data_IF_804679371140
#
_entry.id   IF_804679371140
#
_cell.length_a   1.000
_cell.length_b   1.000
_cell.length_c   1.000
_cell.angle_alpha   90.00
_cell.angle_beta   90.00
_cell.angle_gamma   90.00
#
_symmetry.space_group_name_H-M   'P 1'
#
loop_
_entity.id
_entity.type
_entity.pdbx_description
1 polymer ?
#
# COMPACT_ATOMS: atom_id res chain seq x y z
N UNK A 1 11.61 31.87 -30.07
CA UNK A 1 10.41 31.30 -29.47
C UNK A 1 10.92 30.13 -28.49
N UNK A 2 11.59 30.67 -27.44
CA UNK A 2 11.72 30.02 -26.22
C UNK A 2 10.68 29.90 -25.67
N UNK A 3 10.50 28.97 -24.37
CA UNK A 3 9.10 28.73 -23.61
C UNK A 3 8.39 27.97 -24.02
N UNK A 4 7.17 27.03 -23.15
CA UNK A 4 7.37 27.04 -22.11
C UNK A 4 6.85 25.16 -21.79
N UNK A 5 7.56 24.67 -20.80
CA UNK A 5 6.90 23.06 -20.76
C UNK A 5 7.39 22.93 -18.96
N UNK A 6 7.58 23.93 -18.32
CA UNK A 6 7.99 23.88 -17.13
C UNK A 6 7.11 25.10 -16.18
N UNK A 7 5.95 25.03 -16.04
CA UNK A 7 4.83 25.63 -15.21
C UNK A 7 3.38 24.85 -15.82
N UNK A 8 2.90 23.83 -14.77
CA UNK A 8 1.78 22.94 -14.60
C UNK A 8 1.96 22.37 -13.62
N UNK A 9 1.96 23.07 -11.98
CA UNK A 9 1.36 22.58 -10.78
C UNK A 9 0.19 21.47 -11.38
N UNK A 10 0.66 20.18 -10.88
CA UNK A 10 0.15 18.97 -11.16
C UNK A 10 -0.51 19.42 -9.50
N UNK A 11 -1.97 19.32 -9.35
CA UNK A 11 -2.76 19.28 -8.47
C UNK A 11 -2.85 17.85 -8.21
N UNK A 12 -2.59 17.61 -6.39
CA UNK A 12 -2.43 16.23 -6.17
C UNK A 12 -3.46 15.77 -5.96
N UNK A 13 -3.77 14.29 -6.96
CA UNK A 13 -5.09 13.38 -7.34
C UNK A 13 -5.86 13.09 -6.00
N UNK A 14 -6.37 13.19 -5.32
CA UNK A 14 -7.15 13.45 -3.74
C UNK A 14 -7.08 11.52 -4.02
N UNK A 15 -7.24 11.51 -2.12
CA UNK A 15 -7.20 10.18 -1.93
C UNK A 15 -8.79 10.49 -1.74
N UNK A 16 -9.31 9.14 -2.26
CA UNK A 16 -11.13 8.71 -2.33
C UNK A 16 -11.45 8.90 -0.71
N UNK A 17 -12.16 9.71 -0.42
CA UNK A 17 -12.67 8.97 0.98
C UNK A 17 -12.67 7.43 0.89
N UNK A 18 -12.26 7.10 2.15
CA UNK A 18 -12.64 5.72 2.82
C UNK A 18 -13.69 6.08 3.16
N UNK A 19 -15.13 5.72 2.75
CA UNK A 19 -16.30 5.71 3.49
C UNK A 19 -16.65 5.34 4.95
N UNK A 20 -16.12 6.20 6.01
CA UNK A 20 -16.36 6.66 6.74
C UNK A 20 -16.34 8.20 7.49
N UNK A 21 -17.71 8.21 7.06
CA UNK A 21 -17.50 9.81 7.38
C UNK A 21 -17.97 10.17 9.26
N UNK A 22 -16.74 9.92 10.20
CA UNK A 22 -16.83 10.58 11.18
C UNK A 22 -15.98 11.86 11.95
N UNK A 23 -16.33 13.13 12.02
CA UNK A 23 -15.60 13.78 12.77
C UNK A 23 -14.89 13.04 13.92
N UNK A 24 -13.59 13.54 13.71
CA UNK A 24 -12.73 12.74 15.13
C UNK A 24 -13.30 13.92 16.24
N UNK A 25 -13.94 13.76 16.85
CA UNK A 25 -14.11 14.70 18.06
C UNK A 25 -14.76 16.05 17.55
N UNK A 26 -15.81 16.01 17.74
CA UNK A 26 -16.63 17.33 18.31
C UNK A 26 -16.34 17.47 20.06
N UNK A 27 -14.96 17.75 20.39
CA UNK A 27 -14.48 17.72 21.88
C UNK A 27 -15.99 18.45 22.60
N UNK A 28 -16.62 17.44 22.97
CA UNK A 28 -18.04 18.17 24.17
C UNK A 28 -17.29 19.41 24.78
N UNK A 29 -16.25 19.15 25.30
CA UNK A 29 -15.27 19.63 26.55
C UNK A 29 -14.10 20.98 26.24
N UNK A 30 -14.22 21.21 24.84
CA UNK A 30 -12.76 22.17 24.10
C UNK A 30 -11.61 21.39 23.50
N UNK A 31 -12.05 20.55 23.38
CA UNK A 31 -10.45 19.66 22.93
C UNK A 31 -10.26 20.15 21.47
N UNK A 32 -9.40 19.78 21.17
CA UNK A 32 -8.82 19.76 19.91
C UNK A 32 -9.28 19.16 18.54
N UNK A 33 -9.77 20.21 17.89
CA UNK A 33 -10.10 19.49 16.14
C UNK A 33 -9.04 19.02 15.31
N UNK A 34 -9.52 17.69 15.09
CA UNK A 34 -8.90 17.16 14.19
C UNK A 34 -9.27 16.82 12.37
N UNK A 35 -8.71 17.30 11.57
CA UNK A 35 -9.67 17.00 10.17
C UNK A 35 -8.35 16.16 9.77
N UNK A 36 -8.98 14.58 9.66
CA UNK A 36 -8.28 13.67 9.24
C UNK A 36 -9.02 12.68 8.05
N UNK A 37 -10.36 13.48 7.29
CA UNK A 37 -10.51 12.79 6.25
C UNK A 37 -10.07 13.34 4.85
N UNK A 38 -9.88 11.98 4.17
CA UNK A 38 -8.39 11.96 2.69
C UNK A 38 -7.43 11.88 3.30
N UNK A 39 -7.15 11.46 4.54
CA UNK A 39 -5.45 10.85 4.79
C UNK A 39 -5.38 9.95 4.61
N UNK A 40 -4.01 9.42 4.90
CA UNK A 40 -3.20 7.94 4.58
C UNK A 40 -3.74 7.64 6.48
N UNK A 41 -4.38 6.62 6.81
CA UNK A 41 -5.26 5.68 7.93
C UNK A 41 -3.87 5.04 8.60
N UNK A 42 -2.58 5.39 8.72
CA UNK A 42 -0.95 4.88 9.59
C UNK A 42 -1.45 3.70 10.06
N UNK A 43 -2.53 3.98 10.50
CA UNK A 43 -2.53 2.96 11.82
C UNK A 43 -3.40 1.23 11.26
N UNK A 44 -3.32 1.03 10.13
CA UNK A 44 -3.40 -0.01 9.10
C UNK A 44 -2.06 -0.75 8.83
N UNK A 45 -1.22 0.34 9.17
CA UNK A 45 0.18 -0.97 8.64
C UNK A 45 0.52 -0.77 9.84
N UNK A 46 0.54 -2.29 10.26
CA UNK A 46 1.19 -3.30 11.64
C UNK A 46 2.75 -2.66 12.00
N UNK A 47 2.75 -2.71 12.64
CA UNK A 47 4.20 -1.88 13.74
C UNK A 47 5.30 -2.87 13.88
N UNK A 48 4.75 -4.31 13.61
CA UNK A 48 5.50 -5.39 12.86
C UNK A 48 6.57 -4.94 11.73
N UNK A 49 6.20 -4.31 10.56
CA UNK A 49 7.12 -3.90 9.81
C UNK A 49 7.84 -3.21 9.68
N UNK A 50 7.68 -1.78 10.51
CA UNK A 50 8.16 -0.85 10.95
C UNK A 50 9.68 -1.51 12.00
N UNK A 51 9.41 -2.64 12.63
CA UNK A 51 10.50 -3.40 13.74
C UNK A 51 11.29 -3.93 13.17
N UNK A 52 10.89 -4.92 11.71
CA UNK A 52 11.68 -5.40 10.72
C UNK A 52 12.55 -4.43 9.79
N UNK A 53 11.62 -3.85 9.59
CA UNK A 53 12.61 -2.41 8.86
C UNK A 53 13.70 -2.07 9.62
N UNK A 54 13.27 -1.08 10.75
CA UNK A 54 14.37 -0.58 11.56
C UNK A 54 15.51 -1.52 11.84
N UNK A 55 15.23 -3.10 12.38
CA UNK A 55 16.44 -3.63 12.45
C UNK A 55 16.94 -3.68 11.12
N UNK A 56 16.74 -4.28 10.17
CA UNK A 56 17.88 -4.43 8.93
C UNK A 56 18.55 -2.60 8.80
N UNK A 57 17.77 -1.74 9.00
CA UNK A 57 18.18 -0.57 8.85
C UNK A 57 19.28 0.03 10.02
N UNK A 58 19.48 -0.94 11.19
CA UNK A 58 20.04 -0.65 12.05
C UNK A 58 21.33 -1.43 11.93
N UNK A 59 21.38 -2.84 11.39
CA UNK A 59 22.67 -3.76 10.68
C UNK A 59 23.17 -2.49 9.75
N UNK A 60 22.50 -2.25 8.63
CA UNK A 60 23.27 -1.47 7.78
C UNK A 60 24.02 -0.61 8.17
N UNK A 61 23.47 0.16 8.86
CA UNK A 61 24.21 1.61 9.71
C UNK A 61 25.42 1.21 10.62
N UNK A 62 25.40 0.10 11.30
CA UNK A 62 26.56 -0.59 11.60
C UNK A 62 27.28 -0.77 10.72
N UNK A 63 27.56 -1.40 9.57
CA UNK A 63 28.19 -1.66 8.39
C UNK A 63 28.70 -0.91 7.29
N UNK A 64 27.77 0.29 7.44
CA UNK A 64 28.09 1.00 6.23
C UNK A 64 28.24 2.40 6.74
N UNK A 65 26.98 3.27 7.46
CA UNK A 65 26.50 4.09 8.43
C UNK A 65 24.88 4.75 8.51
N UNK A 66 24.67 5.25 8.94
CA UNK A 66 23.21 5.87 8.69
C UNK A 66 23.47 6.45 7.91
N UNK A 67 21.96 5.92 7.26
CA UNK A 67 21.18 6.59 5.69
C UNK A 67 21.91 6.72 4.42
N UNK A 68 23.05 5.13 4.79
CA UNK A 68 24.35 5.13 3.62
C UNK A 68 23.18 4.84 1.96
N UNK A 69 22.17 4.57 2.05
CA UNK A 69 21.07 3.37 1.61
C UNK A 69 20.61 4.85 0.90
N UNK A 70 20.85 6.06 1.32
CA UNK A 70 20.37 7.62 0.51
C UNK A 70 20.45 7.91 -0.31
N UNK A 71 22.26 7.47 -0.68
CA UNK A 71 23.29 7.70 -1.28
C UNK A 71 22.44 7.47 -2.88
N UNK A 72 21.87 6.32 -3.28
CA UNK A 72 20.95 5.93 -4.86
C UNK A 72 22.40 4.67 -4.82
N UNK A 73 21.32 4.03 -6.03
CA UNK A 73 22.27 2.80 -6.58
C UNK A 73 21.55 3.00 -7.72
N UNK A 74 21.59 1.63 -8.20
CA UNK A 74 20.77 0.61 -9.54
C UNK A 74 19.57 -0.12 -8.70
N UNK A 75 18.69 0.39 -9.48
CA UNK A 75 17.34 -0.27 -8.85
C UNK A 75 17.23 -1.77 -8.68
N UNK A 76 17.66 -2.00 -10.29
CA UNK A 76 18.46 -3.25 -10.49
C UNK A 76 18.93 -4.24 -9.52
N UNK A 77 19.90 -3.71 -9.34
CA UNK A 77 20.89 -4.61 -8.05
C UNK A 77 19.97 -4.58 -6.49
N UNK A 78 19.52 -3.21 -5.99
CA UNK A 78 18.18 -3.16 -5.15
C UNK A 78 17.48 -4.31 -5.38
N UNK A 79 16.44 -4.23 -6.22
CA UNK A 79 15.49 -5.57 -6.96
C UNK A 79 16.01 -6.60 -6.69
N UNK A 80 17.40 -7.07 -7.30
CA UNK A 80 18.22 -8.28 -7.20
C UNK A 80 18.66 -8.92 -6.07
N UNK A 81 19.35 -7.86 -4.79
CA UNK A 81 19.57 -8.47 -3.37
C UNK A 81 17.51 -8.76 -2.95
N UNK A 82 16.68 -8.00 -3.11
CA UNK A 82 15.30 -8.52 -2.59
C UNK A 82 14.95 -9.59 -3.02
N UNK A 83 15.24 -10.02 -4.12
CA UNK A 83 14.57 -11.55 -5.22
C UNK A 83 15.34 -12.56 -3.76
N UNK A 84 16.76 -12.38 -3.59
CA UNK A 84 17.48 -13.14 -2.96
C UNK A 84 16.93 -13.59 -1.82
N UNK A 85 16.54 -13.10 -0.69
CA UNK A 85 15.66 -12.98 0.46
C UNK A 85 14.55 -13.81 0.34
N UNK A 86 13.73 -13.09 -0.90
CA UNK A 86 12.14 -13.81 -1.46
C UNK A 86 12.47 -15.32 -1.70
N UNK A 87 13.04 -15.87 -2.72
CA UNK A 87 14.00 -16.78 -3.01
C UNK A 87 14.10 -17.62 -1.67
N UNK A 88 15.34 -17.36 -0.76
CA UNK A 88 15.38 -18.71 0.62
C UNK A 88 13.95 -18.30 1.48
N UNK A 89 13.47 -16.98 1.78
CA UNK A 89 12.17 -17.32 2.25
C UNK A 89 10.69 -18.41 2.07
N UNK A 90 11.15 -18.28 0.43
CA UNK A 90 10.02 -19.27 -0.22
C UNK A 90 10.67 -20.59 0.10
N UNK A 91 11.72 -20.74 0.16
CA UNK A 91 12.43 -22.29 0.42
C UNK A 91 12.44 -22.64 1.50
N UNK A 92 11.90 -21.65 2.69
CA UNK A 92 11.94 -21.87 4.17
C UNK A 92 12.60 -21.79 4.59
N UNK A 93 14.11 -21.25 4.14
CA UNK A 93 15.01 -20.45 5.28
C UNK A 93 14.60 -19.47 5.95
N UNK A 94 14.44 -19.28 7.00
CA UNK A 94 14.04 -17.81 7.58
C UNK A 94 14.83 -17.20 8.66
N UNK A 95 16.06 -17.69 8.65
CA UNK A 95 17.19 -16.43 9.08
C UNK A 95 18.42 -16.29 7.65
N UNK A 96 18.58 -14.63 7.33
CA UNK A 96 19.69 -14.62 6.78
C UNK A 96 20.93 -14.78 7.28
N UNK A 97 22.15 -15.52 6.67
CA UNK A 97 23.39 -16.07 7.56
C UNK A 97 23.85 -14.43 7.39
N UNK A 98 24.04 -13.07 7.11
CA UNK A 98 24.72 -12.68 6.94
C UNK A 98 24.82 -11.48 8.28
N UNK A 99 23.27 -11.30 8.05
CA UNK A 99 22.99 -10.19 9.13
C UNK A 99 22.15 -10.98 10.49
N UNK A 100 21.79 -12.40 10.63
CA UNK A 100 21.36 -13.07 12.05
C UNK A 100 20.07 -12.72 12.02
N UNK A 101 19.84 -11.69 10.99
CA UNK A 101 18.08 -11.17 10.92
C UNK A 101 17.24 -12.04 10.58
N UNK A 102 15.76 -12.36 10.92
CA UNK A 102 14.97 -12.93 9.63
C UNK A 102 14.85 -12.52 8.34
N UNK A 103 15.04 -13.30 6.97
CA UNK A 103 14.77 -12.63 5.80
C UNK A 103 13.43 -11.38 5.52
N UNK A 104 12.63 -11.67 6.25
CA UNK A 104 11.33 -10.70 6.51
C UNK A 104 11.84 -9.46 6.59
N UNK A 105 12.58 -9.44 7.56
CA UNK A 105 13.91 -8.23 7.55
C UNK A 105 14.14 -7.63 6.41
N UNK A 106 14.88 -8.54 5.94
CA UNK A 106 16.11 -7.85 4.44
C UNK A 106 14.93 -7.75 3.46
N UNK A 107 13.38 -8.17 3.19
CA UNK A 107 12.51 -8.19 2.20
C UNK A 107 11.95 -6.54 2.51
N UNK A 108 11.42 -6.23 3.72
CA UNK A 108 11.13 -5.22 4.12
C UNK A 108 11.70 -4.05 4.05
N UNK A 109 13.12 -4.16 4.03
CA UNK A 109 14.25 -3.45 3.75
C UNK A 109 14.32 -3.06 2.25
N UNK A 110 13.85 -4.17 1.29
CA UNK A 110 14.38 -4.01 -0.14
C UNK A 110 12.94 -3.48 -0.49
N UNK A 111 11.53 -3.62 0.05
CA UNK A 111 10.72 -2.76 -0.43
C UNK A 111 10.83 -1.50 -0.26
N UNK A 112 10.72 -1.33 0.87
CA UNK A 112 11.17 0.06 1.56
C UNK A 112 12.15 0.65 0.46
N UNK A 113 13.39 0.31 0.22
CA UNK A 113 14.42 0.92 -0.66
C UNK A 113 13.83 0.88 -1.99
N UNK A 114 13.15 0.37 -2.76
CA UNK A 114 12.58 0.48 -3.91
C UNK A 114 11.87 1.73 -4.16
N UNK A 115 10.58 1.74 -2.99
CA UNK A 115 9.78 2.25 -2.78
C UNK A 115 9.92 3.87 -2.54
N UNK A 116 10.97 4.21 -2.16
CA UNK A 116 11.78 5.56 -1.33
C UNK A 116 12.84 6.02 -2.75
N UNK A 117 13.27 4.78 -3.42
CA UNK A 117 14.05 5.37 -4.77
C UNK A 117 13.15 5.94 -6.02
N UNK A 118 11.79 5.06 -6.19
CA UNK A 118 10.89 5.14 -6.97
C UNK A 118 10.35 6.91 -6.36
N UNK A 119 9.67 7.06 -4.88
CA UNK A 119 9.24 8.37 -4.35
C UNK A 119 10.50 9.57 -4.89
N UNK A 120 11.38 9.22 -4.23
CA UNK A 120 12.07 10.28 -4.34
C UNK A 120 12.90 10.89 -5.69
N UNK A 121 13.19 9.65 -6.63
CA UNK A 121 14.11 9.84 -8.01
C UNK A 121 15.62 9.70 -7.28
N UNK A 122 15.59 8.95 -6.46
CA UNK A 122 17.06 8.22 -6.20
C UNK A 122 17.65 7.42 -6.46
N UNK A 123 19.04 7.11 -7.30
CA UNK A 123 19.55 6.41 -7.43
C UNK A 123 19.48 6.59 -9.39
N UNK A 124 19.63 5.30 -9.91
CA UNK A 124 19.40 4.94 -11.28
C UNK A 124 18.04 3.52 -11.70
N UNK A 125 17.06 4.57 -12.17
CA UNK A 125 15.95 3.07 -12.82
C UNK A 125 16.58 2.65 -14.40
N UNK A 126 17.88 1.47 -14.13
CA UNK A 126 18.62 0.68 -14.98
C UNK A 126 17.23 -0.32 -15.40
N UNK A 127 16.32 -0.71 -14.64
CA UNK A 127 15.13 -1.40 -15.61
C UNK A 127 15.11 -1.72 -16.94
N UNK A 128 14.94 -2.97 -17.11
CA UNK A 128 14.93 -3.19 -18.93
C UNK A 128 13.48 -2.55 -19.03
N UNK A 129 14.14 -1.85 -20.53
CA UNK A 129 13.06 -1.15 -21.37
C UNK A 129 12.47 -1.51 -22.87
N UNK A 130 11.11 -2.47 -23.28
CA UNK A 130 11.32 -2.50 -24.21
C UNK A 130 10.96 -1.26 -25.49
N UNK A 131 11.56 -1.68 -26.73
CA UNK A 131 11.65 -0.34 -27.78
C UNK A 131 10.42 0.27 -27.93
N UNK A 132 9.89 1.90 -28.04
CA UNK A 132 8.88 2.52 -28.44
C UNK A 132 8.07 2.76 -26.12
N UNK A 133 9.03 2.33 -25.42
CA UNK A 133 8.49 2.82 -24.06
C UNK A 133 9.42 4.08 -23.68
N UNK A 134 8.40 5.14 -23.33
CA UNK A 134 9.53 6.44 -23.08
C UNK A 134 10.48 6.28 -21.98
N UNK A 135 11.52 6.88 -22.31
CA UNK A 135 12.74 6.99 -21.48
C UNK A 135 12.30 7.86 -20.80
N UNK A 136 12.55 7.64 -19.06
CA UNK A 136 12.41 8.71 -18.58
C UNK A 136 10.96 9.35 -18.22
N UNK A 137 9.88 9.01 -18.73
CA UNK A 137 8.85 9.04 -18.24
C UNK A 137 7.97 8.77 -16.86
N UNK A 138 7.18 9.81 -16.35
CA UNK A 138 7.16 9.56 -14.85
C UNK A 138 6.23 8.10 -15.09
N UNK A 139 5.98 7.34 -14.83
CA UNK A 139 5.34 6.13 -14.98
C UNK A 139 3.71 6.45 -13.93
N UNK A 140 2.52 5.91 -14.46
CA UNK A 140 1.30 7.02 -13.91
C UNK A 140 0.91 6.50 -12.28
N UNK A 141 2.28 5.27 -12.13
CA UNK A 141 2.43 5.00 -10.34
C UNK A 141 2.84 6.08 -9.17
N UNK A 142 3.54 7.12 -9.79
CA UNK A 142 4.37 7.66 -8.50
C UNK A 142 3.31 8.52 -8.07
N UNK A 143 1.65 8.86 -8.42
CA UNK A 143 0.68 9.41 -7.36
C UNK A 143 0.01 8.28 -7.08
N UNK A 144 0.11 8.62 -5.68
CA UNK A 144 -0.96 7.61 -4.78
C UNK A 144 -2.59 7.72 -4.64
N UNK A 145 -2.85 7.51 -5.92
CA UNK A 145 -4.25 7.89 -5.94
C UNK A 145 -4.73 6.36 -5.87
N UNK A 146 -6.09 6.55 -4.90
CA UNK A 146 -6.88 5.13 -4.78
C UNK A 146 -7.92 5.11 -6.11
N UNK A 147 -8.36 4.14 -6.36
CA UNK A 147 -9.05 3.75 -7.03
C UNK A 147 -10.54 3.66 -6.11
N UNK A 148 -11.46 3.60 -6.31
CA UNK A 148 -12.75 3.31 -5.50
C UNK A 148 -12.90 1.67 -5.40
N UNK A 149 -12.90 1.10 -4.10
CA UNK A 149 -13.26 -0.93 -4.46
C UNK A 149 -14.17 -1.18 -4.77
N UNK A 150 -14.50 -2.14 -5.93
CA UNK A 150 -15.48 -2.75 -6.47
C UNK A 150 -16.58 -2.54 -5.26
N UNK A 151 -17.85 -2.19 -5.84
CA UNK A 151 -18.97 -2.90 -4.89
C UNK A 151 -19.51 -3.75 -4.29
N UNK A 152 -19.27 -4.26 -3.50
CA UNK A 152 -19.75 -6.09 -2.70
C UNK A 152 -21.45 -5.54 -3.03
N UNK A 153 -21.73 -6.50 -3.93
CA UNK A 153 -23.25 -6.84 -4.03
C UNK A 153 -23.63 -7.47 -2.96
N UNK A 154 -24.57 -6.62 -2.13
CA UNK A 154 -25.59 -7.12 -1.26
C UNK A 154 -25.62 -8.71 -1.64
N UNK A 155 -25.83 -9.65 -1.29
CA UNK A 155 -26.32 -10.84 -1.36
C UNK A 155 -28.23 -10.64 -0.84
N UNK A 156 -29.31 -10.44 -2.03
CA UNK A 156 -30.02 -10.64 -1.59
C UNK A 156 -30.66 -11.47 -0.60
N UNK A 157 -31.55 -11.03 0.61
CA UNK A 157 -32.30 -12.03 1.62
C UNK A 157 -33.85 -11.55 1.07
N UNK A 158 -33.96 -12.52 -0.36
CA UNK A 158 -35.33 -12.71 -0.41
C UNK A 158 -36.05 -13.54 0.71
N UNK A 159 -36.58 -12.93 1.31
CA UNK A 159 -37.58 -13.52 2.87
C UNK A 159 -38.87 -13.64 1.73
N UNK A 160 -39.30 -14.46 1.11
CA UNK A 160 -40.25 -14.46 0.47
C UNK A 160 -41.81 -14.91 1.78
N UNK A 161 -42.39 -13.88 1.71
CA UNK A 161 -43.79 -13.50 2.60
C UNK A 161 -44.70 -14.37 2.01
N UNK A 162 -44.91 -15.27 2.06
CA UNK A 162 -46.00 -16.26 2.22
C UNK A 162 -47.32 -15.76 2.60
N UNK A 163 -48.12 -14.98 1.62
CA UNK A 163 -49.04 -14.87 2.10
C UNK A 163 -49.83 -16.24 1.02
N UNK A 164 -50.84 -17.08 1.48
CA UNK A 164 -51.50 -18.04 0.59
C UNK A 164 -53.13 -18.39 1.50
N UNK A 165 -53.81 -17.78 1.87
CA UNK A 165 -55.43 -17.57 1.91
C UNK A 165 -55.60 -18.92 1.60
N UNK A 166 -56.73 -19.94 2.24
CA UNK A 166 -57.70 -20.96 2.24
C UNK A 166 -58.77 -20.65 3.23
N UNK A 167 -59.42 -19.84 3.00
CA UNK A 167 -60.83 -20.26 3.93
C UNK A 167 -61.82 -21.44 2.80
N UNK A 168 -62.58 -22.55 3.47
CA UNK A 168 -63.48 -22.66 3.31
C UNK A 168 -63.66 -23.92 3.22
N UNK A 169 -64.84 -24.52 3.94
CA UNK A 169 -65.11 -25.76 4.35
C UNK A 169 -65.86 -27.30 3.42
N UNK A 170 -65.64 -28.23 4.03
CA UNK A 170 -66.45 -29.00 3.88
C UNK A 170 -66.91 -30.45 4.44
N UNK A 171 -67.67 -30.47 5.34
CA UNK A 171 -68.04 -31.70 6.49
C UNK A 171 -68.73 -32.75 5.96
N UNK A 172 -68.00 -33.87 5.74
CA UNK A 172 -68.85 -35.26 5.58
C UNK A 172 -67.86 -36.51 5.05
N UNK A 173 -68.11 -37.83 5.57
CA UNK A 173 -68.50 -39.01 5.40
C UNK A 173 -67.23 -39.78 6.19
N UNK A 174 -67.41 -40.91 6.67
CA UNK A 174 -66.14 -42.29 6.77
C UNK A 174 -66.53 -42.84 8.47
#
# INVERSE_FOLDING_TARGET
>A
MTEDWITRERPPKAVPEATGTERTTLAQDGGMLRFNSGKLRMSLVPASLGRYTAAALGYGAIKYSANNWRRGGSWTSGYESLQRHLDAWREGEDIDDESGLPHLAQIAFGVMLLIEFYDKGIGTDDRFRYQGQPEGSLQPGRVLAFREPPRREQAGHDVGAGEGDAGGADPSAG
#
